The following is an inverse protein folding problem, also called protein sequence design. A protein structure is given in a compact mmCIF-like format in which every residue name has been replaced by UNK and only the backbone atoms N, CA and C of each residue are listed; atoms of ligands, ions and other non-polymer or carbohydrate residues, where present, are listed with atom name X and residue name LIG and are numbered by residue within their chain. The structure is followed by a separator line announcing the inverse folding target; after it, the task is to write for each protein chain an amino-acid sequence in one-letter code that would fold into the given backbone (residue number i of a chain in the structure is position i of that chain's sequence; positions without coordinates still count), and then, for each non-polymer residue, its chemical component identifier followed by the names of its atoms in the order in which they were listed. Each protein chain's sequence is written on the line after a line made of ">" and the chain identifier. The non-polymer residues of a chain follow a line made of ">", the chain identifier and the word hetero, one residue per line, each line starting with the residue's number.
data_IF_402547765093
#
_entry.id   IF_402547765093
#
_cell.length_a   1.000
_cell.length_b   1.000
_cell.length_c   1.000
_cell.angle_alpha   90.00
_cell.angle_beta   90.00
_cell.angle_gamma   90.00
#
_symmetry.space_group_name_H-M   'P 1'
#
loop_
_entity.id
_entity.type
_entity.pdbx_description
1 polymer ?
#
# COMPACT_ATOMS: atom_id res chain seq x y z
N UNK A 1 5.89 8.72 -13.72
CA UNK A 1 5.65 6.91 -13.22
C UNK A 1 4.92 6.22 -14.20
N UNK A 2 5.24 5.01 -14.78
CA UNK A 2 4.73 4.42 -15.93
C UNK A 2 3.51 3.27 -15.30
N UNK A 3 2.12 3.93 -15.39
CA UNK A 3 1.29 2.96 -14.01
C UNK A 3 0.82 2.17 -15.19
N UNK A 4 0.07 1.06 -14.88
CA UNK A 4 -0.42 -0.23 -15.71
C UNK A 4 -0.95 -0.93 -14.52
N UNK A 5 -2.29 -1.75 -15.38
CA UNK A 5 -3.03 -2.75 -14.18
C UNK A 5 -3.14 -4.10 -14.82
N UNK A 6 -3.46 -4.59 -13.68
CA UNK A 6 -3.80 -6.03 -14.25
C UNK A 6 -3.39 -7.01 -13.04
N UNK A 7 -3.65 -8.59 -13.04
CA UNK A 7 -3.15 -9.03 -12.33
C UNK A 7 -1.89 -9.63 -12.30
N UNK A 8 -1.34 -9.39 -10.54
CA UNK A 8 0.00 -9.73 -10.02
C UNK A 8 0.60 -11.18 -9.89
N UNK A 9 -0.59 -11.73 -10.10
CA UNK A 9 -0.53 -13.69 -10.09
C UNK A 9 -0.42 -14.34 -11.45
N UNK A 10 -0.59 -13.62 -12.39
CA UNK A 10 -0.38 -13.84 -13.96
C UNK A 10 0.71 -13.50 -14.84
N UNK A 11 1.78 -14.33 -14.56
CA UNK A 11 3.20 -13.95 -15.46
C UNK A 11 3.01 -13.76 -16.48
N UNK A 12 2.29 -14.15 -17.37
CA UNK A 12 2.18 -13.36 -18.92
C UNK A 12 1.79 -12.36 -19.21
N UNK A 13 1.13 -11.82 -18.19
CA UNK A 13 0.03 -10.57 -17.91
C UNK A 13 1.41 -9.23 -17.23
N UNK A 14 1.77 -9.96 -16.21
CA UNK A 14 3.23 -9.11 -16.23
C UNK A 14 4.26 -9.09 -16.85
N UNK A 15 4.65 -10.41 -17.92
CA UNK A 15 5.38 -9.87 -19.05
C UNK A 15 4.67 -8.85 -19.99
N UNK A 16 3.36 -9.17 -20.42
CA UNK A 16 3.05 -7.65 -21.40
C UNK A 16 3.03 -6.46 -20.52
N UNK A 17 2.03 -6.49 -19.97
CA UNK A 17 2.39 -4.88 -18.57
C UNK A 17 3.90 -4.37 -18.65
N UNK A 18 4.74 -5.50 -18.62
CA UNK A 18 6.08 -4.38 -18.38
C UNK A 18 6.94 -4.10 -19.48
N UNK A 19 6.17 -5.04 -20.77
CA UNK A 19 6.89 -4.36 -21.71
C UNK A 19 6.06 -3.20 -22.54
N UNK A 20 4.88 -2.86 -21.73
CA UNK A 20 3.52 -2.28 -22.14
C UNK A 20 4.27 -0.55 -21.54
N UNK A 21 4.81 -0.82 -20.17
CA UNK A 21 5.57 0.20 -19.21
C UNK A 21 6.74 0.59 -19.97
N UNK A 22 7.42 -0.25 -20.33
CA UNK A 22 8.60 -0.08 -21.37
C UNK A 22 8.90 0.77 -22.11
N UNK A 23 7.79 1.06 -23.07
CA UNK A 23 6.93 1.50 -24.32
C UNK A 23 6.45 3.03 -23.91
N UNK A 24 6.20 3.21 -22.48
CA UNK A 24 5.81 4.48 -21.98
C UNK A 24 7.12 5.52 -21.67
N UNK A 25 8.09 4.46 -21.21
CA UNK A 25 9.60 5.36 -20.61
C UNK A 25 9.67 5.79 -21.61
N UNK A 26 9.80 5.31 -23.36
CA UNK A 26 10.55 5.13 -24.23
C UNK A 26 9.76 6.73 -24.87
N UNK A 27 8.31 6.75 -24.83
CA UNK A 27 7.13 7.72 -24.98
C UNK A 27 7.57 8.73 -24.37
N UNK A 28 7.92 9.00 -23.02
CA UNK A 28 8.09 9.60 -22.01
C UNK A 28 9.90 10.66 -22.40
N UNK A 29 10.76 9.63 -22.77
CA UNK A 29 11.72 10.16 -23.36
C UNK A 29 11.77 11.12 -24.67
N UNK A 30 11.12 10.57 -25.44
CA UNK A 30 10.94 11.09 -26.60
C UNK A 30 9.97 12.55 -26.65
N UNK A 31 9.50 12.74 -25.80
CA UNK A 31 8.21 13.47 -25.64
C UNK A 31 9.45 14.45 -24.48
N UNK A 32 9.96 14.12 -23.67
CA UNK A 32 10.99 15.39 -23.06
C UNK A 32 12.61 15.90 -23.81
N UNK A 33 12.82 15.03 -24.98
CA UNK A 33 13.83 15.18 -26.18
C UNK A 33 13.17 16.52 -26.65
N UNK A 34 12.24 16.65 -26.98
CA UNK A 34 11.33 17.41 -27.90
C UNK A 34 10.69 18.48 -27.19
N UNK A 35 10.37 18.50 -26.19
CA UNK A 35 9.38 19.42 -25.66
C UNK A 35 10.48 20.13 -24.15
N UNK A 36 11.02 19.62 -23.51
CA UNK A 36 11.72 20.08 -22.49
C UNK A 36 13.49 20.71 -22.99
N UNK A 37 13.86 21.81 -22.79
CA UNK A 37 15.00 22.65 -22.57
C UNK A 37 15.86 22.26 -21.79
N UNK A 38 16.91 21.62 -22.74
CA UNK A 38 18.28 21.09 -22.14
C UNK A 38 18.17 19.61 -22.43
N UNK A 39 17.31 19.04 -22.64
CA UNK A 39 17.06 17.22 -22.18
C UNK A 39 17.42 16.81 -24.15
N UNK A 40 16.88 17.24 -25.14
CA UNK A 40 17.56 16.87 -26.67
C UNK A 40 18.29 15.95 -26.13
N UNK A 41 19.14 15.74 -25.79
CA UNK A 41 20.25 14.13 -25.60
C UNK A 41 20.48 13.64 -24.67
N UNK A 42 18.89 13.77 -23.84
CA UNK A 42 18.77 12.82 -22.87
C UNK A 42 18.41 11.17 -23.29
N UNK A 43 18.67 10.38 -22.75
CA UNK A 43 19.01 8.85 -22.85
C UNK A 43 18.64 8.09 -21.64
N UNK A 44 17.97 6.69 -22.13
CA UNK A 44 17.66 5.51 -21.04
C UNK A 44 19.07 5.35 -20.59
N UNK A 45 19.95 5.31 -19.45
CA UNK A 45 20.87 4.35 -18.90
C UNK A 45 20.17 2.70 -18.02
N UNK A 46 19.42 2.63 -17.26
CA UNK A 46 18.55 1.82 -16.77
C UNK A 46 17.28 1.77 -16.58
N UNK A 47 16.84 0.69 -17.05
CA UNK A 47 15.01 0.47 -16.68
C UNK A 47 15.43 -0.36 -15.33
N UNK A 48 13.93 -0.60 -14.67
CA UNK A 48 13.62 -1.57 -13.62
C UNK A 48 13.53 -2.90 -14.56
N UNK A 49 14.09 -3.57 -13.53
CA UNK A 49 13.69 -5.40 -13.61
C UNK A 49 12.52 -5.84 -13.76
N UNK A 50 11.63 -5.20 -13.02
CA UNK A 50 10.25 -5.59 -12.68
C UNK A 50 9.19 -4.65 -12.15
N UNK A 51 7.98 -4.90 -12.48
CA UNK A 51 7.04 -4.21 -12.02
C UNK A 51 6.96 -3.42 -10.84
N UNK A 52 6.66 -2.36 -9.86
CA UNK A 52 6.38 -2.15 -8.86
C UNK A 52 5.00 -2.35 -8.47
N UNK A 53 4.84 -3.78 -7.67
CA UNK A 53 3.01 -3.82 -7.22
C UNK A 53 2.78 -3.37 -6.37
N UNK A 54 1.72 -2.92 -6.56
CA UNK A 54 1.16 -2.17 -5.40
C UNK A 54 0.13 -2.29 -4.48
N UNK A 55 -0.52 -3.82 -4.54
CA UNK A 55 -1.54 -4.58 -4.31
C UNK A 55 -1.33 -5.82 -4.93
N UNK A 56 -1.42 -6.86 -3.98
CA UNK A 56 -2.02 -7.91 -4.28
C UNK A 56 -2.53 -8.74 -2.88
N UNK A 57 -2.20 -10.39 -3.23
CA UNK A 57 -2.50 -10.98 -1.99
C UNK A 57 -2.43 -10.35 -0.75
N UNK A 58 -3.68 -10.69 0.16
CA UNK A 58 -3.78 -10.04 1.40
C UNK A 58 -4.18 -11.61 2.33
N UNK A 59 -4.09 -11.59 3.62
CA UNK A 59 -4.71 -12.50 4.81
C UNK A 59 -6.16 -11.83 5.00
N UNK A 60 -7.07 -12.65 5.30
CA UNK A 60 -7.81 -12.21 6.09
C UNK A 60 -7.94 -12.19 7.52
N UNK A 61 -7.86 -10.67 8.06
CA UNK A 61 -7.26 -10.70 9.18
C UNK A 61 -8.32 -10.79 10.15
N UNK A 62 -8.07 -11.00 11.83
CA UNK A 62 -8.91 -10.52 12.95
C UNK A 62 -9.90 -9.60 12.81
N UNK A 63 -9.01 -8.46 12.00
CA UNK A 63 -9.22 -7.29 11.86
C UNK A 63 -9.62 -7.05 10.18
N UNK A 64 -9.98 -6.04 9.51
CA UNK A 64 -9.76 -5.56 7.97
C UNK A 64 -9.81 -4.34 8.32
N UNK A 65 -8.93 -3.08 7.96
CA UNK A 65 -8.83 -2.01 7.72
C UNK A 65 -9.24 -1.40 6.45
N UNK A 66 -10.20 -0.59 6.69
CA UNK A 66 -10.97 0.26 5.83
C UNK A 66 -10.77 1.44 5.65
N UNK A 67 -11.20 2.25 4.16
CA UNK A 67 -11.34 3.61 3.96
C UNK A 67 -12.01 4.46 5.23
N UNK A 68 -13.35 3.91 5.84
CA UNK A 68 -14.08 4.85 7.18
C UNK A 68 -12.98 4.64 8.21
N UNK A 69 -12.28 3.49 8.25
CA UNK A 69 -11.08 3.84 9.30
C UNK A 69 -10.24 4.94 9.50
N UNK A 70 -9.59 5.24 8.30
CA UNK A 70 -8.40 5.91 7.61
C UNK A 70 -9.14 7.66 7.79
N UNK A 71 -10.19 7.82 7.24
CA UNK A 71 -10.70 9.23 7.03
C UNK A 71 -11.79 9.69 8.52
N UNK A 72 -11.87 9.08 8.72
CA UNK A 72 -12.50 9.22 10.84
C UNK A 72 -11.35 8.99 11.24
N UNK A 73 -10.11 8.88 11.42
CA UNK A 73 -9.26 8.39 12.47
C UNK A 73 -9.33 7.77 13.48
N UNK A 74 -10.21 6.48 13.29
CA UNK A 74 -11.03 5.67 14.12
C UNK A 74 -9.61 5.18 15.01
N UNK A 75 -9.76 5.54 16.70
CA UNK A 75 -8.65 4.74 17.26
C UNK A 75 -9.51 3.18 17.73
N UNK A 76 -8.28 2.44 17.55
CA UNK A 76 -8.37 1.04 17.90
C UNK A 76 -7.86 0.42 19.01
N UNK A 77 -8.62 -0.16 20.29
CA UNK A 77 -7.79 -0.89 21.15
C UNK A 77 -6.82 -1.60 21.35
N UNK A 78 -6.21 -2.39 20.07
CA UNK A 78 -5.46 -3.51 19.91
C UNK A 78 -4.39 -2.19 19.21
N UNK A 79 -4.00 -0.98 19.10
CA UNK A 79 -3.21 -0.68 18.20
C UNK A 79 -2.01 -0.80 18.30
N UNK A 80 -0.71 -1.16 17.12
CA UNK A 80 0.35 -0.94 17.09
C UNK A 80 0.97 -0.03 16.60
N UNK A 81 0.18 0.96 15.60
CA UNK A 81 1.08 2.32 15.26
C UNK A 81 0.11 3.28 14.74
N UNK A 82 0.28 4.20 14.78
CA UNK A 82 -0.50 5.49 14.00
C UNK A 82 -0.16 5.56 12.55
N UNK A 83 -1.38 5.35 11.80
CA UNK A 83 -1.41 5.87 10.54
C UNK A 83 -1.77 6.98 10.38
N UNK A 84 -1.43 8.00 8.95
CA UNK A 84 -1.90 9.37 8.83
C UNK A 84 -2.04 9.69 7.46
N UNK A 85 -1.34 8.86 6.77
CA UNK A 85 -1.84 9.02 4.97
C UNK A 85 -3.36 8.64 4.74
N UNK A 86 -3.39 9.47 3.40
CA UNK A 86 -4.48 9.83 3.09
C UNK A 86 -4.55 8.31 2.17
N UNK A 87 -6.22 8.09 1.74
CA UNK A 87 -6.58 7.03 0.98
C UNK A 87 -5.57 7.02 -0.73
N UNK A 88 -4.58 6.78 -1.12
CA UNK A 88 -3.80 7.32 -2.11
C UNK A 88 -4.35 6.15 -3.01
N UNK A 89 -4.86 6.24 -3.88
CA UNK A 89 -5.31 4.99 -5.19
C UNK A 89 -4.53 6.16 -6.23
N UNK A 90 -4.00 5.09 -6.98
CA UNK A 90 -3.20 5.15 -8.37
C UNK A 90 -4.01 4.64 -9.50
N UNK A 91 -5.15 4.83 -9.72
CA UNK A 91 -5.99 4.44 -11.01
C UNK A 91 -5.32 4.58 -12.50
N UNK A 92 -4.63 3.44 -12.95
CA UNK A 92 -3.84 3.62 -14.38
C UNK A 92 -5.43 3.57 -15.21
N UNK A 93 -6.19 3.45 -15.17
CA UNK A 93 -7.33 3.21 -16.01
C UNK A 93 -8.02 5.01 -16.28
N UNK A 94 -7.68 5.86 -15.42
CA UNK A 94 -8.30 7.06 -15.53
C UNK A 94 -9.26 7.47 -15.00
N UNK A 95 -10.32 6.44 -14.10
CA UNK A 95 -11.57 6.72 -13.56
C UNK A 95 -11.12 7.59 -12.52
N UNK A 96 -10.54 7.64 -11.72
CA UNK A 96 -10.24 9.16 -11.30
C UNK A 96 -9.15 8.32 -10.04
N UNK A 97 -8.05 9.25 -9.66
CA UNK A 97 -7.24 9.30 -8.58
C UNK A 97 -7.22 10.14 -7.65
N UNK A 98 -6.56 9.71 -6.41
CA UNK A 98 -7.27 10.25 -5.32
C UNK A 98 -5.63 10.57 -4.93
N UNK A 99 -4.36 11.08 -5.70
CA UNK A 99 -2.79 11.01 -5.01
C UNK A 99 -2.91 12.31 -4.14
N UNK A 100 -1.92 12.64 -3.61
CA UNK A 100 -1.91 14.26 -3.07
C UNK A 100 -2.07 15.17 -3.89
N UNK A 101 -1.67 15.13 -4.74
CA UNK A 101 -2.18 16.44 -5.88
C UNK A 101 -3.56 16.65 -6.17
N UNK A 102 -4.59 15.62 -5.92
CA UNK A 102 -5.72 15.31 -5.91
C UNK A 102 -7.07 15.27 -4.72
N UNK A 103 -6.28 15.41 -3.86
CA UNK A 103 -6.46 15.16 -2.52
C UNK A 103 -7.48 15.76 -2.25
N UNK A 104 -9.04 15.24 -1.17
CA UNK A 104 -9.91 15.57 -0.65
C UNK A 104 -10.22 15.18 0.46
N UNK A 105 -11.19 16.89 1.30
CA UNK A 105 -11.29 16.03 2.66
C UNK A 105 -11.84 14.77 2.74
N UNK A 106 -12.53 14.28 2.03
CA UNK A 106 -13.12 12.86 2.33
C UNK A 106 -12.43 11.57 1.56
N UNK A 107 -10.76 12.06 1.64
CA UNK A 107 -9.39 10.63 1.46
C UNK A 107 -8.55 11.07 2.46
N UNK A 108 -8.97 12.01 3.59
CA UNK A 108 -7.84 12.66 4.46
C UNK A 108 -8.35 12.01 5.70
N UNK A 109 -7.53 12.04 6.41
CA UNK A 109 -7.47 11.49 7.88
C UNK A 109 -8.03 12.89 8.15
N UNK A 110 -8.51 13.71 9.08
CA UNK A 110 -8.55 14.90 9.57
C UNK A 110 -7.68 15.96 10.44
N UNK A 111 -7.18 16.76 10.02
CA UNK A 111 -5.92 17.53 10.40
C UNK A 111 -5.66 17.16 11.95
N UNK A 112 -4.63 17.07 12.15
CA UNK A 112 -3.71 16.47 13.05
C UNK A 112 -4.20 15.48 13.70
N UNK A 113 -4.82 14.70 13.49
CA UNK A 113 -5.19 13.12 13.55
C UNK A 113 -4.45 12.16 12.59
N UNK A 114 -4.43 10.68 13.70
CA UNK A 114 -4.41 9.68 13.06
C UNK A 114 -4.91 8.61 13.42
N UNK A 115 -4.88 7.65 12.29
CA UNK A 115 -5.74 6.27 12.88
C UNK A 115 -5.22 5.52 13.20
N UNK A 116 -5.22 4.50 14.08
CA UNK A 116 -4.95 3.36 14.39
C UNK A 116 -4.46 2.30 13.59
N UNK A 117 -3.53 1.68 13.51
CA UNK A 117 -3.14 0.35 12.68
C UNK A 117 -3.62 -0.76 13.83
N UNK A 118 -4.28 -1.31 13.82
CA UNK A 118 -4.79 -2.85 14.83
C UNK A 118 -3.81 -3.65 14.44
N UNK A 119 -3.05 -4.26 15.99
CA UNK A 119 -3.03 -5.73 15.76
C UNK A 119 -3.69 -6.67 14.74
N UNK A 120 -4.70 -6.90 15.13
CA UNK A 120 -5.37 -7.67 14.16
C UNK A 120 -5.66 -7.50 13.10
N UNK A 121 -5.19 -6.70 12.46
CA UNK A 121 -4.80 -7.00 10.98
C UNK A 121 -3.78 -7.83 10.23
N UNK A 122 -3.36 -7.22 11.47
CA UNK A 122 -1.88 -8.50 10.97
C UNK A 122 -1.95 -9.82 11.53
N UNK A 123 -2.92 -10.68 11.90
CA UNK A 123 -3.23 -11.55 12.46
C UNK A 123 -4.43 -12.66 12.19
N UNK A 124 -3.97 -13.72 11.92
CA UNK A 124 -5.11 -14.37 11.08
C UNK A 124 -5.68 -15.58 12.21
N UNK A 125 -7.12 -15.80 11.58
CA UNK A 125 -7.85 -16.94 12.48
C UNK A 125 -7.25 -18.85 12.80
N UNK A 126 -6.32 -18.68 11.37
CA UNK A 126 -6.69 -20.32 11.60
C UNK A 126 -5.26 -20.76 11.29
N UNK A 127 -4.10 -19.97 11.42
CA UNK A 127 -3.07 -20.47 11.43
C UNK A 127 -2.49 -20.02 12.58
N UNK A 128 -2.36 -21.23 13.67
CA UNK A 128 -1.21 -20.30 15.08
C UNK A 128 -0.12 -20.01 14.61
N UNK A 129 0.52 -18.73 15.61
CA UNK A 129 1.49 -18.63 15.57
C UNK A 129 2.10 -17.93 14.24
N UNK A 130 1.31 -17.41 13.21
CA UNK A 130 1.30 -17.00 12.05
C UNK A 130 0.86 -15.43 11.89
N UNK A 131 2.01 -14.12 11.71
CA UNK A 131 1.40 -13.17 11.75
C UNK A 131 2.05 -12.01 10.15
N UNK A 132 1.44 -11.32 9.90
CA UNK A 132 2.40 -10.66 8.72
C UNK A 132 2.42 -9.14 8.77
N UNK A 133 3.10 -8.85 8.19
CA UNK A 133 3.25 -7.11 8.36
C UNK A 133 3.28 -6.75 7.15
N UNK A 134 2.80 -5.36 6.89
CA UNK A 134 2.86 -4.59 5.30
C UNK A 134 2.08 -4.84 4.40
N UNK A 135 2.16 -5.31 3.03
CA UNK A 135 1.56 -5.07 1.85
C UNK A 135 0.07 -6.58 2.25
N UNK A 136 0.32 -7.55 2.69
CA UNK A 136 0.07 -9.22 2.84
C UNK A 136 -1.36 -8.48 3.97
N UNK A 137 -0.90 -7.52 5.12
CA UNK A 137 -2.27 -7.36 6.15
C UNK A 137 -3.87 -7.20 5.67
N UNK A 138 -4.64 -6.90 6.38
CA UNK A 138 -5.68 -7.19 6.51
C UNK A 138 -6.34 -6.14 6.18
N UNK A 139 -6.95 -5.78 4.58
CA UNK A 139 -7.55 -4.21 4.50
C UNK A 139 -8.41 -4.12 3.46
N UNK A 140 -9.57 -3.07 3.58
CA UNK A 140 -9.84 -3.14 1.50
C UNK A 140 -8.73 -2.13 0.67
N UNK A 141 -9.48 -2.53 -0.62
CA UNK A 141 -8.58 -1.86 -1.59
C UNK A 141 -7.90 -0.38 -1.03
N UNK A 142 -9.09 0.52 -0.54
CA UNK A 142 -8.99 1.78 -0.31
C UNK A 142 -7.63 1.76 1.15
N UNK A 143 -8.33 1.28 2.41
CA UNK A 143 -7.40 0.78 3.34
C UNK A 143 -5.94 0.42 2.86
N UNK A 144 -5.59 -0.15 1.98
CA UNK A 144 -4.43 -0.82 1.71
C UNK A 144 -4.07 -0.02 0.91
N UNK A 145 -4.30 1.22 0.37
CA UNK A 145 -4.26 2.45 -0.14
C UNK A 145 -3.44 3.60 0.55
N UNK A 146 -3.94 3.63 1.98
CA UNK A 146 -3.42 4.53 3.03
C UNK A 146 -2.44 3.43 3.45
N UNK A 147 -2.50 2.32 3.85
CA UNK A 147 -1.73 1.81 5.41
C UNK A 147 -0.57 0.59 4.43
N UNK A 148 -0.05 1.20 3.23
CA UNK A 148 0.70 0.14 2.15
C UNK A 148 1.98 1.29 2.79
N UNK A 149 2.28 2.23 3.45
CA UNK A 149 3.58 3.61 2.88
C UNK A 149 4.24 2.69 3.82
N UNK A 150 5.76 3.08 3.36
CA UNK A 150 7.11 2.39 4.65
C UNK A 150 6.80 2.68 5.81
N UNK A 151 6.18 3.59 6.51
CA UNK A 151 6.86 3.97 8.18
C UNK A 151 5.45 3.30 8.92
N UNK A 152 4.29 3.13 8.11
CA UNK A 152 3.49 2.03 8.62
C UNK A 152 3.67 0.42 8.55
N UNK A 153 4.05 0.34 7.66
CA UNK A 153 5.18 -1.14 7.31
C UNK A 153 5.98 -1.59 8.31
N UNK A 154 7.07 -0.56 8.96
CA UNK A 154 7.84 -0.48 9.99
C UNK A 154 7.08 -0.99 11.21
N UNK A 155 5.99 0.43 11.19
CA UNK A 155 5.10 0.22 12.21
C UNK A 155 4.18 -1.34 13.03
N UNK A 156 4.03 -1.59 11.76
CA UNK A 156 3.06 -3.22 11.93
C UNK A 156 4.80 -4.65 12.23
N UNK A 157 5.63 -3.70 11.41
CA UNK A 157 6.62 -4.84 11.75
C UNK A 157 7.40 -4.90 13.21
N UNK A 158 7.38 -3.50 13.67
CA UNK A 158 7.98 -3.55 15.14
C UNK A 158 6.65 -4.05 15.99
N UNK A 159 5.47 -3.58 16.25
CA UNK A 159 4.47 -4.07 16.65
C UNK A 159 4.25 -6.01 16.37
N UNK A 160 4.08 -6.29 15.40
CA UNK A 160 3.86 -7.85 15.64
C UNK A 160 5.41 -8.65 16.07
N UNK A 161 6.36 -8.17 15.81
CA UNK A 161 7.35 -8.82 16.56
C UNK A 161 7.24 -8.26 17.71
N UNK A 162 7.09 -7.21 18.51
CA UNK A 162 6.97 -7.55 19.67
C UNK A 162 5.92 -9.00 20.62
N UNK A 163 4.79 -8.92 19.14
CA UNK A 163 3.87 -9.51 20.26
C UNK A 163 4.09 -11.05 19.69
N UNK A 164 5.41 -11.11 18.65
CA UNK A 164 5.63 -12.87 18.88
C UNK A 164 6.98 -13.55 20.39
N UNK A 165 7.05 -12.26 20.71
CA UNK A 165 7.97 -12.67 21.43
C UNK A 165 7.41 -12.90 22.91
N UNK A 166 6.08 -12.62 23.32
CA UNK A 166 5.48 -13.22 23.98
C UNK A 166 4.96 -15.08 23.96
N UNK A 167 4.68 -15.51 25.25
CA UNK A 167 4.22 -17.13 24.99
C UNK A 167 2.76 -17.44 24.46
N UNK A 168 2.62 -18.08 22.94
CA UNK A 168 1.32 -18.20 22.32
C UNK A 168 0.52 -18.60 23.58
N UNK A 169 -0.17 -17.86 24.46
CA UNK A 169 -1.31 -18.59 24.86
C UNK A 169 -2.66 -18.48 23.94
N UNK A 170 -3.45 -19.56 24.03
CA UNK A 170 -4.76 -19.73 23.14
C UNK A 170 -5.68 -18.20 23.36
N UNK A 171 -5.43 -17.70 24.61
CA UNK A 171 -5.98 -16.69 25.45
C UNK A 171 -5.36 -15.32 24.44
N UNK A 172 -5.09 -14.86 23.38
CA UNK A 172 -4.65 -13.41 22.99
C UNK A 172 -6.28 -12.93 23.45
N UNK A 173 -7.24 -13.19 24.50
CA UNK A 173 -8.88 -12.90 24.53
C UNK A 173 -8.53 -11.53 24.87
N UNK A 174 -7.89 -11.17 25.87
CA UNK A 174 -7.89 -9.36 26.85
C UNK A 174 -6.36 -9.27 26.88
N UNK A 175 -5.49 -8.75 26.45
CA UNK A 175 -4.54 -7.76 26.44
C UNK A 175 -4.49 -6.34 25.71
N UNK A 176 -5.08 -5.59 25.77
CA UNK A 176 -6.09 -4.42 25.77
C UNK A 176 -6.91 -3.60 26.92
#
# INVERSE_FOLDING_TARGET
>A
MCPVSGNPLDEEELTRLSVQARRQVVQYVDLWRREMPGFETAEVEQMGFWLGIRESRRISGLKTLDAQMVVKAVKQPDAIGHGFWMVDIHDPKGSGHTTWADQKPDTMPPVGESYHIPLGMCLNAHIPNLAVAGRCASSTHEGLASVRIQTHCMAMGQGVGTCAHWPWTPAWTWLV
#
